data_IF_029940616541
#
_entry.id   IF_029940616541
#
_cell.length_a   1.000
_cell.length_b   1.000
_cell.length_c   1.000
_cell.angle_alpha   90.00
_cell.angle_beta   90.00
_cell.angle_gamma   90.00
#
_symmetry.space_group_name_H-M   'P 1'
#
loop_
_entity.id
_entity.type
_entity.pdbx_description
1 polymer ?
#
# COMPACT_ATOMS: atom_id res chain seq x y z
N UNK A 1 -13.42 -16.51 2.49
CA UNK A 1 -12.30 -16.72 1.89
C UNK A 1 -12.07 -14.69 1.29
N UNK A 2 -12.88 -14.39 0.16
CA UNK A 2 -13.04 -13.26 -0.55
C UNK A 2 -12.83 -12.07 0.61
N UNK A 3 -13.76 -12.04 1.43
CA UNK A 3 -13.52 -11.03 2.51
C UNK A 3 -11.95 -10.44 3.12
N UNK A 4 -11.32 -11.49 3.46
CA UNK A 4 -10.06 -11.71 3.67
C UNK A 4 -9.38 -10.85 2.73
N UNK A 5 -9.20 -11.39 1.63
CA UNK A 5 -7.90 -11.03 0.84
C UNK A 5 -8.34 -9.69 0.65
N UNK A 6 -9.64 -9.52 0.41
CA UNK A 6 -9.93 -7.64 0.22
C UNK A 6 -9.30 -6.99 1.50
N UNK A 7 -9.71 -7.78 2.97
CA UNK A 7 -9.22 -6.90 3.98
C UNK A 7 -7.30 -6.84 4.11
N UNK A 8 -6.85 -8.04 3.65
CA UNK A 8 -5.16 -7.85 3.29
C UNK A 8 -5.13 -6.95 2.43
N UNK A 9 -5.81 -6.41 1.63
CA UNK A 9 -5.29 -5.68 0.51
C UNK A 9 -5.57 -4.00 1.37
N UNK A 10 -6.67 -3.85 2.12
CA UNK A 10 -6.47 -2.65 3.11
C UNK A 10 -5.26 -2.47 3.72
N UNK A 11 -4.87 -3.91 4.37
CA UNK A 11 -4.02 -3.79 5.75
C UNK A 11 -3.19 -3.30 5.15
N UNK A 12 -2.42 -3.84 3.89
CA UNK A 12 -1.02 -3.50 3.01
C UNK A 12 -0.98 -1.79 3.11
N UNK A 13 -2.19 -1.33 1.91
CA UNK A 13 -1.72 -0.19 2.06
C UNK A 13 -1.94 0.73 2.91
N UNK A 14 -3.10 0.88 4.23
CA UNK A 14 -2.80 1.81 5.54
C UNK A 14 -1.21 1.52 5.63
N UNK A 15 -0.86 0.15 6.02
CA UNK A 15 0.36 -0.06 6.73
C UNK A 15 1.60 0.74 5.93
N UNK A 16 1.36 0.36 4.77
CA UNK A 16 2.64 1.01 3.88
C UNK A 16 2.25 2.77 3.77
N UNK A 17 1.26 3.10 3.97
CA UNK A 17 1.06 4.72 3.75
C UNK A 17 1.71 5.32 5.31
N UNK A 18 1.16 4.54 6.43
CA UNK A 18 1.28 5.00 8.25
C UNK A 18 3.21 4.29 8.15
N UNK A 19 3.84 3.86 7.64
CA UNK A 19 5.45 3.90 7.59
C UNK A 19 5.89 4.36 7.07
N UNK A 20 5.32 5.18 5.51
CA UNK A 20 6.18 6.45 4.96
C UNK A 20 5.90 7.70 5.12
N UNK A 21 4.49 7.45 5.51
CA UNK A 21 4.03 8.97 6.95
C UNK A 21 5.50 9.45 7.93
N UNK A 22 5.08 8.11 9.05
CA UNK A 22 6.25 8.36 10.05
C UNK A 22 7.68 8.46 9.28
N UNK A 23 8.27 7.73 8.05
CA UNK A 23 9.18 7.79 7.64
C UNK A 23 9.84 9.60 7.39
N UNK A 24 8.61 9.97 6.40
CA UNK A 24 8.98 11.13 6.21
C UNK A 24 8.99 12.44 6.93
N UNK A 25 8.27 12.03 8.24
CA UNK A 25 8.52 12.76 9.21
C UNK A 25 9.72 12.71 10.22
N UNK A 26 9.50 11.88 10.82
CA UNK A 26 10.99 11.51 11.17
C UNK A 26 12.86 11.81 10.32
N UNK A 27 12.52 11.64 9.08
CA UNK A 27 13.53 12.23 7.91
C UNK A 27 13.86 13.77 8.01
N UNK A 28 12.74 14.42 8.01
CA UNK A 28 12.71 15.99 7.91
C UNK A 28 12.71 16.35 9.26
N UNK A 29 12.35 15.88 10.81
CA UNK A 29 12.46 15.91 11.82
C UNK A 29 13.84 16.23 11.92
N UNK A 30 14.87 14.88 11.60
CA UNK A 30 15.96 14.73 11.63
C UNK A 30 16.95 15.83 10.96
N UNK A 31 16.16 16.57 9.72
CA UNK A 31 16.87 17.62 9.02
C UNK A 31 17.46 18.86 9.84
N UNK A 32 15.20 19.02 10.22
CA UNK A 32 15.65 20.25 11.23
C UNK A 32 16.70 20.82 12.25
N UNK A 33 16.77 19.20 12.93
CA UNK A 33 17.36 18.92 14.14
C UNK A 33 18.95 19.29 14.00
N UNK A 34 19.24 18.82 12.65
CA UNK A 34 20.71 18.79 12.47
C UNK A 34 20.67 20.22 11.95
N UNK A 35 19.85 20.96 11.40
CA UNK A 35 19.84 22.41 11.11
C UNK A 35 20.11 22.97 11.80
N UNK A 36 19.78 23.02 13.30
CA UNK A 36 19.79 23.87 14.54
C UNK A 36 20.79 23.45 14.88
N UNK A 37 21.48 22.57 15.10
CA UNK A 37 22.76 22.19 15.47
C UNK A 37 24.05 22.51 15.27
N UNK A 38 24.01 22.07 13.73
CA UNK A 38 25.38 22.01 12.69
C UNK A 38 25.24 23.76 12.29
N UNK A 39 24.37 24.58 11.91
CA UNK A 39 24.48 25.65 11.10
C UNK A 39 25.41 25.99 10.41
N UNK A 40 26.12 25.20 9.64
CA UNK A 40 27.07 25.03 9.01
C UNK A 40 26.63 24.63 7.38
N UNK A 41 26.36 25.35 5.90
CA UNK A 41 26.16 25.07 4.84
C UNK A 41 26.27 24.03 4.27
N UNK A 42 27.96 24.00 4.49
CA UNK A 42 28.31 22.51 3.52
C UNK A 42 28.21 21.62 3.34
N UNK A 43 27.58 20.94 4.66
CA UNK A 43 26.53 19.59 5.38
C UNK A 43 25.75 19.82 4.68
N UNK A 44 24.91 20.76 4.56
CA UNK A 44 23.48 20.79 4.00
C UNK A 44 23.73 20.63 2.37
N UNK A 45 24.69 20.77 2.10
CA UNK A 45 24.76 21.12 0.34
C UNK A 45 24.96 19.31 -0.26
N UNK A 46 25.50 18.99 0.76
CA UNK A 46 25.97 17.38 1.02
C UNK A 46 25.19 16.39 1.13
N UNK A 47 24.41 16.85 1.68
CA UNK A 47 23.24 15.66 2.25
C UNK A 47 22.52 15.93 1.19
N UNK A 48 21.64 16.90 1.06
CA UNK A 48 20.53 17.48 0.46
C UNK A 48 20.01 16.31 -0.85
N UNK A 49 20.83 16.01 -1.78
CA UNK A 49 20.26 14.72 -2.37
C UNK A 49 20.25 13.62 -1.82
N UNK A 50 20.62 13.14 -0.88
CA UNK A 50 20.64 12.28 -0.50
C UNK A 50 18.83 11.91 0.56
N UNK A 51 18.91 13.02 1.26
CA UNK A 51 17.66 13.70 1.57
C UNK A 51 16.45 13.64 0.73
N UNK A 52 16.36 14.40 -0.27
CA UNK A 52 16.15 14.37 -1.53
C UNK A 52 15.10 13.35 -2.04
N UNK A 53 16.91 12.00 -1.84
CA UNK A 53 16.28 10.67 -2.65
C UNK A 53 15.62 9.90 -1.37
N UNK A 54 15.77 10.42 -0.30
CA UNK A 54 14.66 9.07 0.66
C UNK A 54 13.34 9.81 0.60
N UNK A 55 13.12 10.90 0.53
CA UNK A 55 11.22 11.92 0.82
C UNK A 55 10.85 11.24 -0.80
N UNK A 56 11.74 11.43 -1.98
CA UNK A 56 10.76 10.95 -3.23
C UNK A 56 10.44 9.24 -3.35
N UNK A 57 11.71 8.68 -2.60
CA UNK A 57 11.04 6.90 -2.07
C UNK A 57 9.81 7.03 -0.95
N UNK A 58 10.15 7.68 0.02
CA UNK A 58 8.93 7.31 0.74
C UNK A 58 7.46 7.94 0.43
N UNK A 59 7.72 9.26 -0.36
CA UNK A 59 6.30 9.30 -1.04
C UNK A 59 6.22 8.71 -2.15
N UNK A 60 6.96 7.77 -3.01
CA UNK A 60 6.52 6.70 -4.05
C UNK A 60 6.09 5.85 -3.30
N UNK A 61 6.42 5.35 -2.06
CA UNK A 61 6.02 3.88 -1.17
C UNK A 61 4.40 4.55 -0.97
N UNK A 62 4.17 5.51 -0.13
CA UNK A 62 2.82 6.33 0.60
C UNK A 62 1.96 6.50 -0.12
N UNK A 63 2.21 7.18 -1.56
CA UNK A 63 1.41 7.28 -2.73
C UNK A 63 1.32 5.77 -3.30
N UNK A 64 2.31 5.87 -3.70
CA UNK A 64 2.05 4.25 -5.17
C UNK A 64 1.53 3.21 -4.47
N UNK A 65 1.88 2.41 -3.28
CA UNK A 65 1.23 1.43 -2.53
C UNK A 65 0.51 1.44 -2.53
N UNK A 66 -0.61 2.18 -1.83
CA UNK A 66 -2.24 2.33 -1.80
C UNK A 66 -2.61 2.90 -2.78
N UNK A 67 -2.04 3.39 -4.13
CA UNK A 67 -2.92 3.63 -5.35
C UNK A 67 -2.93 2.18 -5.84
N UNK A 68 -2.23 1.42 -5.93
CA UNK A 68 -1.70 -0.12 -6.45
C UNK A 68 -3.03 -0.69 -6.26
N UNK A 69 -3.15 -0.93 -4.16
CA UNK A 69 -4.12 -1.82 -3.89
C UNK A 69 -5.40 -1.49 -4.10
N UNK A 70 -5.43 0.53 -4.57
CA UNK A 70 -6.93 0.16 -4.81
C UNK A 70 -6.97 -0.28 -6.24
N UNK A 71 -6.37 0.11 -7.13
CA UNK A 71 -6.56 -0.41 -8.84
C UNK A 71 -6.90 -1.74 -8.62
N UNK A 72 -6.34 -2.67 -7.62
CA UNK A 72 -6.13 -3.72 -7.84
C UNK A 72 -7.91 -4.42 -7.19
N UNK A 73 -8.26 -3.54 -6.17
CA UNK A 73 -9.23 -3.40 -5.38
C UNK A 73 -10.49 -3.71 -6.65
N UNK A 74 -10.82 -2.83 -7.39
CA UNK A 74 -11.36 -2.11 -8.50
C UNK A 74 -10.93 -2.92 -9.42
N UNK A 75 -10.87 -3.19 -9.85
CA UNK A 75 -10.37 -4.42 -10.99
C UNK A 75 -11.21 -6.02 -9.98
N UNK A 76 -10.80 -5.96 -9.56
CA UNK A 76 -11.70 -7.36 -8.74
C UNK A 76 -12.45 -7.43 -8.57
N UNK A 77 -13.72 -5.71 -8.66
CA UNK A 77 -14.55 -5.53 -8.07
C UNK A 77 -15.67 -5.58 -9.57
N UNK A 78 -14.67 -4.71 -10.58
CA UNK A 78 -14.93 -4.92 -11.79
C UNK A 78 -15.41 -5.95 -12.84
N UNK A 79 -14.35 -7.28 -12.36
CA UNK A 79 -14.23 -7.72 -12.92
C UNK A 79 -15.69 -9.51 -12.90
N UNK A 80 -16.44 -8.94 -11.65
CA UNK A 80 -17.34 -9.37 -11.22
C UNK A 80 -18.82 -9.01 -11.59
N UNK A 81 -18.06 -7.74 -12.01
CA UNK A 81 -19.97 -6.82 -12.09
C UNK A 81 -20.18 -7.25 -13.78
N UNK A 82 -19.30 -7.64 -14.36
CA UNK A 82 -18.97 -8.64 -16.42
C UNK A 82 -19.65 -9.67 -16.13
N UNK A 83 -19.19 -10.68 -15.40
CA UNK A 83 -19.04 -12.15 -14.80
C UNK A 83 -19.72 -12.15 -14.18
N UNK A 84 -20.96 -12.86 -13.90
CA UNK A 84 -22.06 -13.14 -12.84
C UNK A 84 -22.04 -14.49 -13.01
N UNK A 85 -21.46 -15.49 -11.78
CA UNK A 85 -20.87 -16.97 -11.92
C UNK A 85 -20.36 -17.44 -12.06
N UNK A 86 -19.20 -16.88 -12.67
CA UNK A 86 -17.79 -17.86 -12.43
C UNK A 86 -16.62 -17.41 -11.56
N UNK A 87 -16.94 -18.66 -10.42
CA UNK A 87 -16.35 -19.19 -9.64
C UNK A 87 -14.74 -19.27 -10.41
N UNK A 88 -14.19 -18.14 -10.70
CA UNK A 88 -12.29 -17.86 -10.32
C UNK A 88 -11.47 -18.46 -9.52
N UNK A 89 -12.13 -19.48 -8.41
CA UNK A 89 -11.33 -20.31 -7.49
C UNK A 89 -11.73 -21.57 -7.61
N UNK A 90 -11.32 -22.80 -7.94
CA UNK A 90 -12.19 -24.22 -7.97
C UNK A 90 -11.89 -24.82 -6.52
N UNK A 91 -13.30 -24.86 -5.85
CA UNK A 91 -13.26 -25.09 -4.50
C UNK A 91 -14.52 -25.05 -4.19
N UNK A 92 -15.56 -24.76 -4.81
CA UNK A 92 -16.90 -24.60 -4.14
C UNK A 92 -17.40 -25.32 -5.50
N UNK A 93 -17.60 -26.74 -5.42
CA UNK A 93 -19.21 -27.08 -6.64
C UNK A 93 -20.34 -27.46 -5.97
N UNK A 94 -21.67 -26.65 -6.63
CA UNK A 94 -22.71 -26.82 -6.01
C UNK A 94 -23.27 -28.13 -6.07
N UNK A 95 -22.72 -29.28 -6.31
CA UNK A 95 -22.87 -30.36 -6.00
C UNK A 95 -23.07 -31.33 -4.80
N UNK A 96 -22.87 -30.11 -3.96
CA UNK A 96 -22.83 -31.49 -2.84
C UNK A 96 -24.58 -31.17 -2.28
N UNK A 97 -25.34 -29.97 -2.75
CA UNK A 97 -26.98 -29.54 -2.53
C UNK A 97 -27.78 -30.68 -3.22
N UNK A 98 -27.51 -31.05 -4.32
CA UNK A 98 -27.95 -32.66 -5.09
C UNK A 98 -27.86 -33.30 -4.28
N UNK A 99 -27.28 -33.95 -3.60
CA UNK A 99 -27.24 -35.54 -3.35
C UNK A 99 -27.62 -35.15 -2.00
N UNK A 100 -28.20 -34.33 -1.63
CA UNK A 100 -28.56 -34.39 -0.24
C UNK A 100 -30.77 -34.56 -0.35
N UNK A 101 -30.81 -34.51 -1.73
CA UNK A 101 -32.35 -34.30 -1.88
C UNK A 101 -33.37 -35.63 -2.20
N UNK A 102 -32.34 -36.79 -2.07
CA UNK A 102 -32.84 -38.17 -2.45
C UNK A 102 -33.03 -39.03 -1.48
#
# INVERSE_FOLDING_TARGET
MESSLLQWLTGIGWTAFTWALGGLLLVNGLAVALWITKRDRSLVQRYTSLWLAVNLLLVAIGVGVPTVTAVARLAVMGARAVTPGVNWFPGETPQARVMLAD
#
